data_IF_571718290924
#
_entry.id   IF_571718290924
#
_cell.length_a   1.000
_cell.length_b   1.000
_cell.length_c   1.000
_cell.angle_alpha   90.00
_cell.angle_beta   90.00
_cell.angle_gamma   90.00
#
_symmetry.space_group_name_H-M   'P 1'
#
loop_
_entity.id
_entity.type
_entity.pdbx_description
1 polymer ?
#
# COMPACT_ATOMS: atom_id res chain seq x y z
N UNK A 1 12.41 28.95 -9.81
CA UNK A 1 11.41 27.48 -9.15
C UNK A 1 12.99 27.10 -8.33
N UNK A 2 12.84 26.94 -7.12
CA UNK A 2 14.28 26.96 -6.31
C UNK A 2 14.15 25.18 -5.91
N UNK A 3 15.30 25.15 -6.14
CA UNK A 3 16.40 24.00 -6.65
C UNK A 3 15.89 22.65 -5.43
N UNK A 4 15.67 23.45 -4.16
CA UNK A 4 15.48 22.75 -3.49
C UNK A 4 13.98 21.94 -3.08
N UNK A 5 13.50 22.56 -3.48
CA UNK A 5 12.15 21.91 -3.20
C UNK A 5 11.85 20.75 -4.57
N UNK A 6 12.33 21.17 -5.82
CA UNK A 6 12.56 20.17 -6.56
C UNK A 6 13.05 19.06 -6.06
N UNK A 7 13.97 19.18 -5.07
CA UNK A 7 14.45 17.74 -4.73
C UNK A 7 14.26 17.36 -3.22
N UNK A 8 13.10 18.00 -2.80
CA UNK A 8 12.26 17.47 -1.80
C UNK A 8 11.39 16.73 -2.56
N UNK A 9 10.35 17.13 -3.62
CA UNK A 9 9.87 16.62 -4.62
C UNK A 9 10.15 15.12 -4.91
N UNK A 10 11.81 15.07 -5.75
CA UNK A 10 11.73 14.25 -5.88
C UNK A 10 11.98 13.02 -4.84
N UNK A 11 12.58 13.37 -3.97
CA UNK A 11 13.27 12.48 -2.52
C UNK A 11 11.15 12.06 -1.94
N UNK A 12 10.58 12.78 -1.96
CA UNK A 12 9.37 12.44 -1.52
C UNK A 12 9.01 11.17 -2.49
N UNK A 13 8.42 11.75 -3.68
CA UNK A 13 8.19 10.74 -4.61
C UNK A 13 8.72 9.10 -4.69
N UNK A 14 9.99 9.31 -4.49
CA UNK A 14 11.04 7.90 -4.51
C UNK A 14 10.68 7.51 -3.30
N UNK A 15 10.11 8.03 -2.19
CA UNK A 15 9.68 7.39 -0.91
C UNK A 15 8.36 6.77 -1.05
N UNK A 16 7.27 7.68 -1.37
CA UNK A 16 5.90 7.10 -2.13
C UNK A 16 6.35 5.45 -2.73
N UNK A 17 7.33 5.87 -3.78
CA UNK A 17 6.98 4.56 -4.83
C UNK A 17 7.82 3.23 -3.97
N UNK A 18 8.31 3.61 -2.91
CA UNK A 18 8.47 2.15 -2.13
C UNK A 18 7.51 1.46 -1.51
N UNK A 19 6.49 2.73 -0.92
CA UNK A 19 5.02 2.07 -0.64
C UNK A 19 4.31 1.46 -1.47
N UNK A 20 4.62 1.94 -2.91
CA UNK A 20 3.46 1.57 -3.60
C UNK A 20 4.06 0.11 -3.84
N UNK A 21 5.64 -0.35 -3.95
CA UNK A 21 6.08 -1.28 -4.40
C UNK A 21 5.70 -2.63 -3.07
N UNK A 22 5.61 -2.05 -1.71
CA UNK A 22 5.82 -2.43 -0.69
C UNK A 22 3.96 -3.15 -0.92
N UNK A 23 2.73 -2.35 -0.88
CA UNK A 23 2.19 -2.36 -0.92
C UNK A 23 1.32 -3.45 -1.60
N UNK A 24 1.60 -2.85 -2.88
CA UNK A 24 1.58 -4.30 -4.48
C UNK A 24 2.45 -5.97 -4.02
N UNK A 25 3.61 -6.04 -3.41
CA UNK A 25 3.73 -7.15 -2.86
C UNK A 25 2.88 -7.70 -1.68
N UNK A 26 2.64 -6.91 -1.01
CA UNK A 26 1.88 -7.81 0.15
C UNK A 26 0.07 -8.26 -0.76
N UNK A 27 -0.15 -7.22 -0.98
CA UNK A 27 -1.76 -7.94 -1.76
C UNK A 27 -1.35 -9.17 -2.95
N UNK A 28 -0.36 -9.03 -3.42
CA UNK A 28 0.13 -10.09 -4.55
C UNK A 28 0.01 -11.33 -3.56
N UNK A 29 0.79 -11.40 -2.44
CA UNK A 29 1.11 -12.64 -1.86
C UNK A 29 -0.19 -13.20 -0.77
N UNK A 30 -0.86 -12.51 -0.80
CA UNK A 30 -2.42 -12.64 -0.66
C UNK A 30 -2.78 -13.34 -1.17
N UNK A 31 -2.88 -13.06 -2.52
CA UNK A 31 -3.65 -13.50 -3.87
C UNK A 31 -3.54 -14.80 -4.21
N UNK A 32 -1.62 -14.68 -4.28
CA UNK A 32 -1.10 -15.96 -4.35
C UNK A 32 -1.40 -17.21 -3.48
N UNK A 33 -1.22 -16.66 -2.02
CA UNK A 33 -1.47 -17.93 -1.26
C UNK A 33 -2.95 -18.49 -1.23
N UNK A 34 -3.88 -17.44 -1.14
CA UNK A 34 -5.53 -17.46 -1.03
C UNK A 34 -5.58 -18.82 -2.52
N UNK A 35 -5.07 -18.63 -3.67
CA UNK A 35 -5.25 -19.92 -4.80
C UNK A 35 -4.39 -20.80 -4.74
N UNK A 36 -3.10 -21.29 -4.08
CA UNK A 36 -2.57 -22.11 -3.36
C UNK A 36 -2.91 -22.87 -2.36
N UNK A 37 -4.17 -22.43 -1.45
CA UNK A 37 -4.71 -22.90 -0.85
C UNK A 37 -4.12 -22.80 0.68
N UNK A 38 -2.81 -22.09 0.61
CA UNK A 38 -2.28 -21.66 2.21
C UNK A 38 -3.01 -21.04 3.22
N UNK A 39 -2.95 -21.77 3.93
CA UNK A 39 -3.89 -20.97 5.15
C UNK A 39 -3.54 -20.08 5.71
N UNK A 40 -2.10 -18.73 5.71
CA UNK A 40 -1.88 -17.82 6.80
C UNK A 40 -2.51 -16.70 6.65
N UNK A 41 -3.47 -16.92 6.50
CA UNK A 41 -4.18 -15.49 5.69
C UNK A 41 -4.25 -14.54 7.02
N UNK A 42 -4.75 -14.76 8.06
CA UNK A 42 -4.12 -14.25 9.34
C UNK A 42 -2.88 -13.00 9.60
N UNK A 43 -1.78 -13.74 8.71
CA UNK A 43 -0.50 -13.74 9.02
C UNK A 43 0.31 -12.83 8.40
N UNK A 44 -0.69 -12.30 6.88
CA UNK A 44 -0.61 -11.85 5.88
C UNK A 44 -1.37 -10.54 5.84
N UNK A 45 -2.97 -10.64 6.32
CA UNK A 45 -3.23 -9.75 7.44
C UNK A 45 -2.41 -8.65 8.24
N UNK A 46 -1.83 -9.21 8.94
CA UNK A 46 -1.38 -8.72 10.47
C UNK A 46 0.19 -7.80 9.38
N UNK A 47 0.66 -8.64 8.23
CA UNK A 47 1.95 -7.89 7.52
C UNK A 47 1.30 -6.04 6.89
N UNK A 48 0.06 -6.95 6.41
CA UNK A 48 -0.74 -5.84 5.61
C UNK A 48 -0.93 -4.39 6.62
N UNK A 49 -1.45 -4.93 8.03
CA UNK A 49 -2.43 -3.95 8.49
C UNK A 49 -0.98 -3.17 8.88
N UNK A 50 0.38 -3.23 9.52
CA UNK A 50 1.49 -3.38 9.76
C UNK A 50 2.02 -2.24 8.23
N UNK A 51 2.24 -2.37 7.51
CA UNK A 51 2.47 -1.60 6.36
C UNK A 51 1.62 0.04 5.90
N UNK A 52 -0.05 -0.54 6.35
CA UNK A 52 -0.91 0.48 6.04
C UNK A 52 -0.34 1.43 6.98
N UNK A 53 0.09 1.32 8.49
CA UNK A 53 -0.03 2.07 9.54
C UNK A 53 0.95 2.88 8.88
N UNK A 54 2.47 2.54 9.05
CA UNK A 54 3.57 3.13 8.46
C UNK A 54 3.07 4.03 7.35
N UNK A 55 2.45 3.10 6.26
CA UNK A 55 2.34 4.23 4.77
C UNK A 55 1.62 5.49 5.50
N UNK A 56 0.40 5.34 6.17
CA UNK A 56 -0.13 6.82 6.57
C UNK A 56 0.38 7.93 7.09
N UNK A 57 1.69 7.12 8.65
CA UNK A 57 2.24 8.03 8.89
C UNK A 57 3.56 8.69 7.93
N UNK A 58 4.19 8.12 7.10
CA UNK A 58 4.98 8.62 5.63
C UNK A 58 3.95 9.47 4.97
N UNK A 59 2.93 8.97 4.48
CA UNK A 59 1.94 9.85 4.16
C UNK A 59 1.37 11.11 4.30
N UNK A 60 1.21 11.41 5.73
CA UNK A 60 1.27 12.51 6.39
C UNK A 60 1.87 13.40 6.22
N UNK A 61 3.49 13.19 6.41
CA UNK A 61 4.68 13.90 6.37
C UNK A 61 4.75 14.63 4.68
N UNK A 62 4.55 13.43 4.12
CA UNK A 62 4.81 13.71 2.18
C UNK A 62 3.54 14.67 1.62
N UNK A 63 2.78 14.61 1.87
CA UNK A 63 1.57 14.73 1.28
C UNK A 63 1.49 16.51 1.55
N UNK A 64 2.55 17.10 1.73
CA UNK A 64 2.70 19.18 1.31
C UNK A 64 3.82 19.19 0.63
N UNK A 65 4.49 17.96 0.30
CA UNK A 65 5.45 18.05 -0.79
C UNK A 65 5.28 17.13 -1.87
N UNK A 66 4.09 16.11 -2.04
CA UNK A 66 4.21 15.55 -3.27
C UNK A 66 2.03 14.76 -2.59
N UNK A 67 1.31 15.42 -2.80
CA UNK A 67 0.15 15.57 -2.54
C UNK A 67 -0.48 14.81 -3.82
N UNK A 68 -0.34 14.68 -4.90
CA UNK A 68 -0.87 13.86 -6.19
C UNK A 68 -0.69 12.43 -5.49
N UNK A 69 0.78 12.48 -5.74
CA UNK A 69 1.25 10.84 -5.51
C UNK A 69 0.88 9.72 -4.04
N UNK A 70 0.85 11.02 -3.22
CA UNK A 70 0.16 10.86 -1.67
C UNK A 70 -1.16 10.66 -1.69
N UNK A 71 -1.89 10.72 -2.70
CA UNK A 71 -3.42 10.42 -3.00
C UNK A 71 -3.69 9.26 -3.52
N UNK A 72 -2.83 8.83 -4.74
CA UNK A 72 -2.30 7.47 -5.35
C UNK A 72 -1.90 6.18 -4.50
N UNK A 73 -1.08 6.39 -3.78
CA UNK A 73 -0.56 5.41 -3.07
C UNK A 73 -1.82 5.59 -1.64
N UNK A 74 -2.82 6.39 -1.32
CA UNK A 74 -3.22 6.11 -0.58
C UNK A 74 -4.66 5.25 -0.94
N UNK A 75 -4.90 5.48 -2.21
CA UNK A 75 -6.31 4.78 -3.11
C UNK A 75 -5.67 3.30 -3.34
N UNK A 76 -4.18 3.01 -3.09
CA UNK A 76 -3.50 1.62 -3.36
C UNK A 76 -3.73 0.82 -1.85
N UNK A 77 -3.32 1.73 -0.76
CA UNK A 77 -4.15 1.08 0.60
C UNK A 77 -5.22 0.52 0.97
N UNK A 78 -6.50 1.15 0.43
CA UNK A 78 -7.50 1.61 0.05
C UNK A 78 -8.35 0.16 -0.61
N UNK A 79 -7.32 0.19 -1.73
CA UNK A 79 -8.33 -1.36 -2.45
C UNK A 79 -7.47 -2.78 -1.68
N UNK A 80 -6.41 -2.28 -1.62
CA UNK A 80 -5.49 -3.46 -0.76
C UNK A 80 -6.60 -3.73 0.43
N UNK A 81 -6.77 -3.32 1.10
CA UNK A 81 -7.83 -3.30 2.86
C UNK A 81 -9.09 -4.09 2.00
N UNK A 82 -9.57 -3.27 1.20
CA UNK A 82 -10.72 -4.00 0.49
C UNK A 82 -10.16 -5.24 0.20
N UNK A 83 -9.67 -5.58 -0.19
CA UNK A 83 -9.33 -7.38 -1.27
C UNK A 83 -9.05 -8.07 0.33
N UNK A 84 -8.27 -7.26 1.05
CA UNK A 84 -7.87 -8.70 2.41
C UNK A 84 -9.60 -8.88 3.03
N UNK A 85 -10.42 -7.76 3.22
CA UNK A 85 -11.80 -8.06 3.76
C UNK A 85 -12.85 -8.73 2.72
N UNK A 86 -12.60 -8.46 1.36
CA UNK A 86 -13.22 -9.32 0.69
C UNK A 86 -12.99 -11.08 0.70
N UNK A 87 -11.37 -11.10 0.73
CA UNK A 87 -10.87 -12.42 0.79
C UNK A 87 -11.04 -13.16 2.34
N UNK A 88 -11.28 -12.16 3.12
CA UNK A 88 -11.78 -12.98 4.71
C UNK A 88 -13.48 -12.91 4.91
N UNK A 89 -14.12 -12.20 4.28
CA UNK A 89 -15.54 -12.56 4.18
C UNK A 89 -15.99 -13.28 3.02
N UNK A 90 -15.16 -14.17 2.93
CA UNK A 90 -14.80 -15.45 1.46
C UNK A 90 -16.19 -14.88 0.00
N UNK A 91 -15.98 -13.54 -0.57
CA UNK A 91 -16.77 -13.22 -1.27
C UNK A 91 -15.85 -12.61 -2.45
N UNK A 92 -14.31 -12.74 -2.37
CA UNK A 92 -13.28 -12.83 -3.21
C UNK A 92 -13.54 -13.70 -4.56
N UNK A 93 -14.07 -13.35 -5.98
CA UNK A 93 -13.63 -14.06 -6.88
C UNK A 93 -12.33 -13.67 -7.31
N UNK A 94 -11.64 -14.76 -7.98
CA UNK A 94 -10.28 -14.65 -8.73
C UNK A 94 -10.93 -14.38 -10.38
N UNK A 95 -11.44 -12.74 -10.29
CA UNK A 95 -12.11 -12.11 -11.64
C UNK A 95 -10.90 -12.45 -12.72
#
# INVERSE_FOLDING_TARGET
MNLDIKNEKVFADKVLEQLELKIDLVATKLIKRKRSGETSFLENKKEFEVVEGMSRDIMNVLHSISPEKTMYVYDMIQRASQLFEEIEAGIWEDK
#
